data_IF_227892949483
#
_entry.id   IF_227892949483
#
_cell.length_a   1.000
_cell.length_b   1.000
_cell.length_c   1.000
_cell.angle_alpha   90.00
_cell.angle_beta   90.00
_cell.angle_gamma   90.00
#
_symmetry.space_group_name_H-M   'P 1'
#
loop_
_entity.id
_entity.type
_entity.pdbx_description
1 polymer ?
#
# COMPACT_ATOMS: atom_id res chain seq x y z
N UNK A 1 -23.43 -33.85 -0.91
CA UNK A 1 -21.93 -33.28 0.27
C UNK A 1 -21.80 -31.73 0.46
N UNK A 2 -22.32 -31.18 1.60
CA UNK A 2 -21.39 -29.49 1.60
C UNK A 2 -19.73 -29.61 1.56
N UNK A 3 -19.15 -29.06 0.81
CA UNK A 3 -17.89 -28.90 1.11
C UNK A 3 -17.57 -28.44 2.59
N UNK A 4 -16.21 -29.27 2.86
CA UNK A 4 -15.89 -28.64 4.39
C UNK A 4 -15.67 -27.32 4.53
N UNK A 5 -15.98 -26.13 5.67
CA UNK A 5 -16.46 -25.61 5.76
C UNK A 5 -14.61 -25.38 5.80
N UNK A 6 -14.10 -24.50 4.96
CA UNK A 6 -13.27 -23.79 4.55
C UNK A 6 -12.83 -22.85 5.93
N UNK A 7 -11.91 -23.00 6.65
CA UNK A 7 -11.58 -22.81 8.49
C UNK A 7 -11.14 -20.97 7.91
N UNK A 8 -11.93 -19.87 8.16
CA UNK A 8 -12.45 -18.45 8.30
C UNK A 8 -11.00 -17.93 8.96
N UNK A 9 -10.38 -18.76 9.59
CA UNK A 9 -9.51 -18.25 10.43
C UNK A 9 -7.81 -18.61 8.98
N UNK A 10 -8.23 -19.39 8.75
CA UNK A 10 -6.77 -19.59 7.28
C UNK A 10 -7.30 -18.73 5.81
N UNK A 11 -8.53 -18.49 5.68
CA UNK A 11 -8.78 -17.01 5.31
C UNK A 11 -8.67 -16.09 5.28
N UNK A 12 -8.54 -15.50 6.41
CA UNK A 12 -8.13 -14.33 7.23
C UNK A 12 -6.85 -14.24 7.57
N UNK A 13 -6.15 -15.48 8.05
CA UNK A 13 -4.75 -15.46 7.68
C UNK A 13 -4.02 -15.36 6.37
N UNK A 14 -4.56 -16.04 5.29
CA UNK A 14 -4.24 -15.80 3.91
C UNK A 14 -3.99 -14.16 3.03
N UNK A 15 -5.51 -13.88 3.56
CA UNK A 15 -5.72 -12.26 3.35
C UNK A 15 -4.38 -11.17 3.97
N UNK A 16 -4.52 -11.69 5.18
CA UNK A 16 -3.62 -11.07 6.03
C UNK A 16 -2.07 -10.75 5.45
N UNK A 17 -1.57 -12.05 4.80
CA UNK A 17 -0.21 -12.53 4.19
C UNK A 17 -0.14 -11.25 3.29
N UNK A 18 -1.79 -11.34 1.89
CA UNK A 18 -1.48 -11.18 0.90
C UNK A 18 -1.41 -9.37 0.79
N UNK A 19 -2.12 -8.96 2.11
CA UNK A 19 -1.80 -7.36 2.74
C UNK A 19 -0.22 -6.99 3.05
N UNK A 20 -0.15 -7.96 3.80
CA UNK A 20 1.62 -7.63 4.07
C UNK A 20 2.55 -8.08 3.03
N UNK A 21 2.62 -8.67 2.09
CA UNK A 21 2.99 -8.57 0.60
C UNK A 21 3.12 -7.51 -0.19
N UNK A 22 1.73 -6.87 -0.20
CA UNK A 22 1.67 -5.67 -0.86
C UNK A 22 1.90 -4.58 -0.14
N UNK A 23 2.06 -4.56 1.30
CA UNK A 23 2.83 -3.39 1.67
C UNK A 23 3.86 -3.00 1.69
N UNK A 24 5.06 -4.33 1.50
CA UNK A 24 5.98 -4.58 1.49
C UNK A 24 6.83 -4.23 -0.15
N UNK A 25 5.69 -4.33 -0.68
CA UNK A 25 5.43 -3.83 -1.98
C UNK A 25 5.64 -2.87 -2.60
N UNK A 26 4.86 -2.04 -2.25
CA UNK A 26 4.32 -0.66 -2.28
C UNK A 26 5.67 -0.17 -1.81
N UNK A 27 6.04 -0.19 -0.59
CA UNK A 27 6.80 0.30 -0.12
C UNK A 27 8.49 0.35 -0.37
N UNK A 28 8.34 -0.47 -1.47
CA UNK A 28 9.69 -0.74 -2.27
C UNK A 28 9.70 0.31 -3.60
N UNK A 29 8.37 -0.12 -4.41
CA UNK A 29 8.53 0.81 -5.07
C UNK A 29 8.11 2.04 -4.84
N UNK A 30 7.67 2.95 -3.71
CA UNK A 30 7.71 3.85 -2.91
C UNK A 30 9.15 4.68 -2.94
N UNK A 31 10.01 3.48 -2.57
CA UNK A 31 11.68 4.01 -2.15
C UNK A 31 12.33 4.07 -3.78
N UNK A 32 12.06 3.47 -4.19
CA UNK A 32 13.04 3.43 -5.97
C UNK A 32 12.17 4.47 -7.00
N UNK A 33 10.78 4.72 -6.49
CA UNK A 33 10.24 6.20 -6.92
C UNK A 33 10.93 7.39 -6.58
N UNK A 34 11.01 7.96 -4.90
CA UNK A 34 11.44 8.43 -4.58
C UNK A 34 13.13 8.77 -4.63
N UNK A 35 13.85 7.50 -4.54
CA UNK A 35 15.05 7.70 -5.41
C UNK A 35 15.23 8.57 -6.52
N UNK A 36 14.66 7.69 -7.66
CA UNK A 36 14.72 8.11 -8.68
C UNK A 36 14.14 9.67 -9.32
N UNK A 37 13.09 10.13 -8.16
CA UNK A 37 12.57 11.26 -8.26
C UNK A 37 13.81 12.37 -7.45
N UNK A 38 14.67 11.89 -6.92
CA UNK A 38 16.27 12.30 -6.65
C UNK A 38 17.16 12.89 -6.81
N UNK A 39 17.33 11.83 -7.73
CA UNK A 39 18.43 11.67 -9.07
C UNK A 39 17.96 12.41 -9.94
N UNK A 40 16.62 12.47 -10.54
CA UNK A 40 15.96 13.38 -11.63
C UNK A 40 16.44 15.16 -11.40
N UNK A 41 16.58 15.31 -10.26
CA UNK A 41 16.78 16.63 -9.67
C UNK A 41 17.88 16.99 -9.90
N UNK A 42 18.82 15.93 -9.79
CA UNK A 42 20.64 16.17 -10.03
C UNK A 42 20.90 16.19 -11.26
N UNK A 43 20.34 14.89 -11.77
CA UNK A 43 20.49 15.34 -13.68
C UNK A 43 20.70 16.34 -14.16
N UNK A 44 22.03 16.09 -14.84
CA UNK A 44 22.70 17.33 -15.30
C UNK A 44 22.27 17.38 -16.89
N UNK A 45 22.20 16.46 -17.21
CA UNK A 45 21.23 15.82 -18.94
C UNK A 45 19.86 16.08 -19.24
N UNK A 46 19.20 16.73 -20.19
CA UNK A 46 18.24 16.55 -20.69
C UNK A 46 17.71 15.32 -20.44
N UNK A 47 18.39 14.61 -21.27
CA UNK A 47 17.98 13.08 -22.06
C UNK A 47 17.59 12.09 -20.52
N UNK A 48 18.72 12.39 -19.39
CA UNK A 48 18.59 11.40 -18.15
C UNK A 48 17.40 11.68 -17.09
N UNK A 49 17.06 13.36 -17.33
CA UNK A 49 15.58 13.84 -16.83
C UNK A 49 15.03 13.03 -17.38
N UNK A 50 14.73 13.52 -18.72
CA UNK A 50 13.61 13.00 -19.32
C UNK A 50 13.14 11.46 -19.52
N UNK A 51 14.39 10.37 -19.42
CA UNK A 51 14.51 8.84 -18.72
C UNK A 51 13.84 8.91 -17.30
N UNK A 52 14.15 9.15 -16.30
CA UNK A 52 14.05 9.35 -15.25
C UNK A 52 12.32 9.65 -15.12
N UNK A 53 11.92 11.12 -15.75
CA UNK A 53 10.02 10.91 -15.79
C UNK A 53 9.12 10.10 -16.21
N UNK A 54 10.07 9.49 -17.42
CA UNK A 54 9.26 7.71 -17.91
C UNK A 54 9.17 6.95 -16.85
N UNK A 55 10.34 6.62 -16.44
CA UNK A 55 10.66 5.27 -15.24
C UNK A 55 9.44 6.18 -14.05
N UNK A 56 9.72 7.18 -14.01
CA UNK A 56 8.68 7.57 -12.66
C UNK A 56 6.99 7.75 -12.88
N UNK A 57 6.95 7.72 -14.03
CA UNK A 57 5.41 7.49 -14.12
C UNK A 57 5.06 6.45 -14.34
N UNK A 58 5.54 4.95 -14.85
CA UNK A 58 5.22 3.68 -15.03
C UNK A 58 5.87 3.36 -13.17
N UNK A 59 6.66 3.23 -12.56
CA UNK A 59 6.94 3.23 -11.09
C UNK A 59 5.61 3.82 -10.66
N UNK A 60 4.81 5.02 -11.15
CA UNK A 60 3.65 5.74 -10.26
C UNK A 60 2.51 4.47 -10.87
N UNK A 61 2.27 4.81 -11.99
CA UNK A 61 1.35 3.49 -12.25
C UNK A 61 1.16 2.40 -11.87
N UNK A 62 2.36 1.43 -12.13
CA UNK A 62 2.57 0.12 -11.02
C UNK A 62 2.19 0.40 -9.87
N UNK A 63 2.07 1.21 -8.96
CA UNK A 63 1.89 2.02 -7.52
C UNK A 63 0.74 2.20 -7.05
N UNK A 64 0.03 2.38 -8.06
CA UNK A 64 -1.34 2.92 -8.35
C UNK A 64 -2.08 1.97 -8.32
N UNK A 65 -1.74 0.63 -8.75
CA UNK A 65 -2.39 -0.53 -8.82
C UNK A 65 -2.48 -1.54 -7.96
N UNK A 66 -0.82 -1.57 -7.13
CA UNK A 66 -0.79 -2.03 -6.22
C UNK A 66 -1.26 -1.89 -5.34
N UNK A 67 -1.72 0.10 -5.00
CA UNK A 67 -2.29 0.56 -3.97
C UNK A 67 -4.05 0.09 -4.21
N UNK A 68 -4.05 0.27 -5.34
CA UNK A 68 -5.92 -0.24 -5.66
C UNK A 68 -6.11 -1.64 -4.80
N UNK A 69 -5.16 -2.59 -5.53
CA UNK A 69 -5.23 -4.16 -5.24
C UNK A 69 -4.74 -4.47 -3.43
N UNK A 70 -4.32 -3.06 -3.17
CA UNK A 70 -4.30 -3.61 -1.58
C UNK A 70 -5.88 -2.88 -0.49
N UNK A 71 -6.01 -2.36 -1.32
CA UNK A 71 -7.76 -1.13 -0.82
C UNK A 71 -8.57 -2.38 -1.33
N UNK A 72 -8.79 -3.01 -1.94
CA UNK A 72 -9.47 -4.13 -2.40
C UNK A 72 -9.64 -4.96 -1.29
N UNK A 73 -8.45 -6.10 -1.21
CA UNK A 73 -8.08 -6.80 -0.78
C UNK A 73 -8.28 -6.34 0.68
N UNK A 74 -8.05 -5.05 1.46
CA UNK A 74 -8.39 -5.06 2.75
C UNK A 74 -9.93 -4.53 2.89
N UNK A 75 -10.25 -4.02 1.70
CA UNK A 75 -12.08 -4.05 2.30
C UNK A 75 -12.94 -5.18 2.44
N UNK A 76 -12.01 -6.08 2.30
CA UNK A 76 -12.72 -7.84 2.21
C UNK A 76 -12.64 -8.16 3.50
N UNK A 77 -11.73 -7.66 4.22
CA UNK A 77 -11.26 -7.86 5.67
C UNK A 77 -12.99 -7.52 6.79
N UNK A 78 -13.17 -9.06 7.37
CA UNK A 78 -14.40 -8.39 8.16
C UNK A 78 -13.39 -8.21 9.54
N UNK A 79 -14.10 -7.24 10.45
CA UNK A 79 -13.38 -6.28 11.42
C UNK A 79 -13.54 -7.75 12.46
N UNK A 80 -14.60 -8.91 12.31
CA UNK A 80 -14.77 -9.64 13.34
C UNK A 80 -13.48 -10.82 13.25
N UNK A 81 -13.39 -11.15 12.23
CA UNK A 81 -12.28 -12.40 11.75
C UNK A 81 -11.26 -11.85 12.09
N UNK A 82 -10.45 -10.53 11.77
CA UNK A 82 -9.43 -10.10 12.34
C UNK A 82 -9.57 -9.95 14.15
N UNK A 83 -10.50 -9.87 14.81
CA UNK A 83 -10.37 -9.65 16.21
C UNK A 83 -10.67 -11.06 16.87
N UNK A 84 -10.89 -12.30 16.13
CA UNK A 84 -10.57 -13.57 16.39
C UNK A 84 -8.84 -13.43 16.70
N UNK A 85 -8.35 -12.86 15.11
CA UNK A 85 -6.94 -13.15 15.44
C UNK A 85 -5.97 -12.68 16.50
N UNK A 86 -6.81 -11.55 17.31
CA UNK A 86 -6.44 -10.76 18.78
C UNK A 86 -6.70 -11.68 19.91
N UNK A 87 -7.90 -12.42 19.52
CA UNK A 87 -8.14 -13.30 20.83
C UNK A 87 -7.37 -14.31 21.00
N UNK A 88 -6.83 -14.89 19.81
CA UNK A 88 -6.27 -15.93 19.43
C UNK A 88 -4.95 -15.67 20.45
N UNK A 89 -4.08 -14.36 19.97
CA UNK A 89 -3.19 -13.66 21.18
C UNK A 89 -3.32 -13.13 22.44
N UNK A 90 -4.57 -13.77 22.85
CA UNK A 90 -4.27 -13.25 24.47
C UNK A 90 -5.24 -12.26 24.80
N UNK A 91 -6.08 -11.78 23.89
CA UNK A 91 -6.80 -10.18 24.07
C UNK A 91 -8.03 -10.56 24.69
N UNK A 92 -8.92 -9.79 25.33
CA UNK A 92 -10.09 -10.48 25.33
C UNK A 92 -10.83 -9.57 24.36
N UNK A 93 -12.06 -9.99 24.25
CA UNK A 93 -13.19 -10.16 22.92
C UNK A 93 -13.25 -8.45 22.88
N UNK A 94 -13.73 -7.86 23.73
CA UNK A 94 -13.74 -6.10 23.78
C UNK A 94 -12.27 -5.77 23.44
N UNK A 95 -11.35 -6.00 23.92
CA UNK A 95 -10.11 -5.36 23.43
C UNK A 95 -9.70 -5.80 22.05
N UNK A 96 -10.16 -6.91 21.96
CA UNK A 96 -9.73 -7.49 19.80
C UNK A 96 -10.56 -6.81 19.11
N UNK A 97 -12.13 -6.44 19.38
CA UNK A 97 -12.61 -5.62 18.60
C UNK A 97 -12.16 -4.70 18.38
N UNK A 98 -11.39 -3.61 19.63
CA UNK A 98 -10.75 -2.27 19.36
C UNK A 98 -9.80 -2.40 18.62
N UNK A 99 -9.19 -3.18 18.82
CA UNK A 99 -7.48 -3.06 18.14
C UNK A 99 -7.98 -3.84 16.98
N UNK A 100 -8.50 -4.31 16.28
CA UNK A 100 -9.18 -4.65 14.86
C UNK A 100 -9.28 -3.44 14.79
N UNK A 101 -10.00 -2.68 14.43
CA UNK A 101 -10.83 -1.50 14.30
C UNK A 101 -9.95 -0.38 13.91
N UNK A 102 -8.60 -0.10 15.10
CA UNK A 102 -7.50 0.42 14.95
C UNK A 102 -6.60 0.00 13.65
N UNK A 103 -6.68 -1.37 13.78
CA UNK A 103 -6.00 -1.61 12.37
C UNK A 103 -5.71 -1.24 10.98
N UNK A 104 -7.24 -1.89 10.81
CA UNK A 104 -7.92 -1.51 9.86
C UNK A 104 -7.91 0.04 9.51
N UNK A 105 -8.35 0.53 10.55
CA UNK A 105 -8.54 2.39 10.36
C UNK A 105 -7.11 2.79 9.97
N UNK A 106 -5.95 1.91 10.33
CA UNK A 106 -4.62 2.57 10.44
C UNK A 106 -4.10 2.26 8.84
N UNK A 107 -4.52 1.19 8.53
CA UNK A 107 -4.36 0.67 7.55
C UNK A 107 -4.73 1.42 6.17
N UNK A 108 -5.70 1.96 6.17
CA UNK A 108 -6.70 2.47 5.45
C UNK A 108 -5.95 4.21 5.38
N UNK A 109 -5.57 4.69 6.18
CA UNK A 109 -5.04 5.52 6.23
C UNK A 109 -3.40 6.07 5.74
N UNK A 110 -2.75 4.79 6.10
CA UNK A 110 -1.30 4.40 5.71
C UNK A 110 -1.41 4.24 3.98
N UNK A 111 -2.18 3.67 3.12
CA UNK A 111 -2.54 3.39 2.27
C UNK A 111 -3.14 5.08 1.40
N UNK A 112 -3.99 5.45 1.83
CA UNK A 112 -4.11 7.56 1.55
C UNK A 112 -3.37 8.28 1.96
N UNK A 113 -2.16 8.04 2.70
CA UNK A 113 -0.94 8.55 2.64
C UNK A 113 0.45 8.41 1.53
N UNK A 114 0.05 7.09 1.64
CA UNK A 114 1.37 6.64 0.33
C UNK A 114 0.72 6.89 -0.65
N UNK A 115 -0.88 6.66 -1.22
CA UNK A 115 -1.35 7.35 -2.46
C UNK A 115 -1.56 9.12 -3.28
N UNK A 116 -1.57 10.11 -1.99
CA UNK A 116 -1.19 11.15 -1.72
C UNK A 116 0.14 11.71 -1.87
N UNK A 117 1.38 10.96 -1.65
CA UNK A 117 3.10 11.48 -2.14
C UNK A 117 3.27 11.12 -3.05
N UNK A 118 2.05 10.26 -3.57
CA UNK A 118 2.95 9.69 -4.92
C UNK A 118 2.42 10.68 -6.01
N UNK A 119 1.41 10.92 -5.52
CA UNK A 119 0.07 12.04 -6.80
C UNK A 119 1.12 13.34 -6.37
N UNK A 120 1.61 13.66 -5.63
CA UNK A 120 2.24 14.87 -5.47
C UNK A 120 4.08 14.59 -5.78
N UNK A 121 4.12 13.52 -6.15
CA UNK A 121 5.80 13.41 -6.68
C UNK A 121 5.44 13.70 -8.29
N UNK A 122 4.25 13.06 -8.59
CA UNK A 122 4.37 12.86 -10.06
C UNK A 122 3.57 14.01 -10.59
N UNK A 123 3.17 15.07 -9.73
CA UNK A 123 2.43 16.18 -10.35
C UNK A 123 3.73 17.25 -10.09
N UNK A 124 4.47 17.52 -9.50
CA UNK A 124 5.83 18.01 -9.33
C UNK A 124 6.83 17.89 -10.96
N UNK A 125 6.96 16.92 -11.09
CA UNK A 125 7.70 15.92 -11.97
C UNK A 125 7.20 16.26 -13.37
N UNK A 126 6.01 16.28 -13.61
CA UNK A 126 5.06 16.45 -14.97
C UNK A 126 4.31 18.31 -15.15
N UNK A 127 4.11 18.42 -13.58
CA UNK A 127 3.83 19.97 -14.37
C UNK A 127 5.00 21.06 -13.44
N UNK A 128 5.52 20.66 -12.68
CA UNK A 128 6.87 20.88 -12.07
C UNK A 128 7.62 21.91 -12.81
N UNK A 129 7.25 22.19 -13.79
CA UNK A 129 8.45 22.89 -14.68
C UNK A 129 9.22 23.95 -14.00
N UNK A 130 11.21 23.55 -14.38
CA UNK A 130 12.14 24.55 -13.95
C UNK A 130 11.55 25.88 -13.88
N UNK A 131 11.20 26.46 -13.14
CA UNK A 131 11.09 27.93 -13.16
C UNK A 131 12.66 28.17 -12.19
N UNK A 132 13.69 28.17 -13.18
CA UNK A 132 15.11 28.45 -12.57
C UNK A 132 15.51 29.39 -14.06
#
# INVERSE_FOLDING_TARGET
>A
MAPPPVFRGETTLTTIQTIDQLTTRVHELFQQAFDLYHDSKHAIVASERENASLQLRVLSETLQKDIAGQQEVSASLNVTDVAEVHVTAGYTKDEAVIRAKEDLAGLSRRIETIERLISKIVAEMVYGNFSQ
#
